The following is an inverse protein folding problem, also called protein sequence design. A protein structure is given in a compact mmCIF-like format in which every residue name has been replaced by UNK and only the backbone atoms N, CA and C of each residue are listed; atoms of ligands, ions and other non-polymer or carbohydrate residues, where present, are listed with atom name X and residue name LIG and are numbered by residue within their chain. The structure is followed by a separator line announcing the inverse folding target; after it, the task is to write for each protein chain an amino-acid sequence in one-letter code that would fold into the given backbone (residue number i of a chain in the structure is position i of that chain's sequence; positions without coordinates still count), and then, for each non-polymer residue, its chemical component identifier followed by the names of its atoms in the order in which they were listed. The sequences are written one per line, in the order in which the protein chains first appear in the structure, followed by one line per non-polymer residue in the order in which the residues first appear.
data_IF_269811604484
#
_entry.id   IF_269811604484
#
_cell.length_a   1.000
_cell.length_b   1.000
_cell.length_c   1.000
_cell.angle_alpha   90.00
_cell.angle_beta   90.00
_cell.angle_gamma   90.00
#
_symmetry.space_group_name_H-M   'P 1'
#
loop_
_entity.id
_entity.type
_entity.pdbx_description
1 polymer ?
#
# COMPACT_ATOMS: atom_id res chain seq x y z
N UNK A 1 -0.81 11.21 -26.36
CA UNK A 1 -2.12 10.48 -26.18
C UNK A 1 -1.20 10.18 -24.67
N UNK A 2 -1.89 10.75 -23.36
CA UNK A 2 -2.19 10.19 -22.51
C UNK A 2 -2.41 8.66 -21.99
N UNK A 3 -2.00 8.14 -22.02
CA UNK A 3 -2.42 6.25 -21.94
C UNK A 3 -2.25 6.15 -20.30
N UNK A 4 -2.80 4.85 -20.18
CA UNK A 4 -2.29 4.37 -18.77
C UNK A 4 -0.71 3.53 -18.94
N UNK A 5 -0.45 4.15 -18.09
CA UNK A 5 1.42 3.77 -17.92
C UNK A 5 1.67 2.21 -17.37
N UNK A 6 0.69 1.97 -16.18
CA UNK A 6 0.70 0.50 -15.64
C UNK A 6 -0.05 0.68 -13.83
N UNK A 7 0.10 -0.41 -13.59
CA UNK A 7 -0.07 -0.27 -12.27
C UNK A 7 0.21 0.84 -11.72
N UNK A 8 -0.31 1.32 -10.75
CA UNK A 8 -0.15 2.72 -10.07
C UNK A 8 0.59 2.18 -8.43
N UNK A 9 -0.34 0.79 -7.57
CA UNK A 9 -0.20 0.40 -6.49
C UNK A 9 -1.64 -0.69 -5.97
N UNK A 10 -1.19 -1.37 -5.39
CA UNK A 10 -2.53 -2.29 -4.94
C UNK A 10 -2.77 -2.31 -3.31
N UNK A 11 -4.11 -2.32 -3.09
CA UNK A 11 -4.39 -1.97 -1.55
C UNK A 11 -4.84 -3.18 -1.49
N UNK A 12 -4.64 -3.57 -0.36
CA UNK A 12 -5.26 -4.93 0.50
C UNK A 12 -6.03 -4.86 2.27
N UNK A 13 -6.58 -5.65 2.45
CA UNK A 13 -6.50 -5.63 3.93
C UNK A 13 -6.44 -6.94 4.46
N UNK A 14 -5.59 -6.78 5.64
CA UNK A 14 -4.72 -7.13 7.10
C UNK A 14 -5.72 -7.38 8.30
N UNK A 15 -5.63 -8.34 8.65
CA UNK A 15 -6.25 -8.87 10.01
C UNK A 15 -5.06 -8.42 11.18
N UNK A 16 -3.87 -8.46 11.25
CA UNK A 16 -2.94 -8.37 12.10
C UNK A 16 -1.47 -7.61 11.48
N UNK A 17 -1.41 -6.00 11.58
CA UNK A 17 -0.18 -5.23 10.97
C UNK A 17 1.05 -5.89 11.29
N UNK A 18 1.40 -6.27 12.33
CA UNK A 18 2.72 -7.01 13.20
C UNK A 18 2.89 -7.86 11.71
N UNK A 19 2.13 -8.89 11.40
CA UNK A 19 2.25 -10.03 11.06
C UNK A 19 2.38 -10.12 9.53
N UNK A 20 1.82 -9.00 8.89
CA UNK A 20 1.74 -8.14 7.56
C UNK A 20 3.26 -7.32 7.41
N UNK A 21 3.29 -6.79 8.38
CA UNK A 21 4.84 -5.95 8.27
C UNK A 21 5.97 -7.23 8.59
N UNK A 22 5.96 -8.00 9.29
CA UNK A 22 7.36 -9.62 9.67
C UNK A 22 7.34 -9.73 8.05
N UNK A 23 6.00 -10.34 7.35
CA UNK A 23 5.92 -11.36 5.95
C UNK A 23 6.81 -10.33 5.17
N UNK A 24 5.97 -9.23 4.66
CA UNK A 24 6.80 -7.99 3.56
C UNK A 24 7.90 -7.48 3.81
N UNK A 25 8.61 -7.15 5.14
CA UNK A 25 9.50 -6.95 5.23
C UNK A 25 10.75 -8.16 5.60
N UNK A 26 10.39 -9.18 6.34
CA UNK A 26 11.80 -10.29 6.75
C UNK A 26 11.39 -11.51 5.37
N UNK A 27 10.39 -11.57 5.12
CA UNK A 27 10.49 -12.50 4.22
C UNK A 27 10.60 -12.01 2.33
N UNK A 28 9.96 -11.09 2.11
CA UNK A 28 9.92 -10.44 0.86
C UNK A 28 10.67 -9.50 1.27
N UNK A 29 11.24 -8.89 1.61
CA UNK A 29 12.75 -7.65 1.71
C UNK A 29 12.07 -6.53 1.02
N UNK A 30 10.76 -6.14 0.98
CA UNK A 30 10.19 -4.82 1.18
C UNK A 30 10.11 -3.78 2.00
N UNK A 31 10.55 -2.65 2.24
CA UNK A 31 10.99 -1.48 3.09
C UNK A 31 9.34 -1.17 3.23
N UNK A 32 9.12 -0.97 4.76
CA UNK A 32 7.41 -0.12 4.80
C UNK A 32 8.27 1.91 4.73
N UNK A 33 7.65 1.68 3.76
CA UNK A 33 8.03 3.50 3.54
C UNK A 33 7.13 4.37 4.30
N UNK A 34 5.84 3.86 4.42
CA UNK A 34 4.94 5.16 5.55
C UNK A 34 3.96 4.32 6.61
N UNK A 35 3.44 4.28 7.50
CA UNK A 35 3.09 3.94 8.44
C UNK A 35 1.62 5.42 8.75
N UNK A 36 0.67 5.83 8.69
CA UNK A 36 -0.42 6.33 8.89
C UNK A 36 -1.35 5.42 8.95
N UNK A 37 -2.59 6.02 9.64
CA UNK A 37 -4.13 6.08 9.78
C UNK A 37 -4.48 6.07 8.24
N UNK A 38 -5.93 5.35 8.43
CA UNK A 38 -6.78 5.48 7.14
C UNK A 38 -7.60 7.07 7.75
N UNK A 39 -7.48 7.73 6.59
CA UNK A 39 -8.56 9.51 6.85
C UNK A 39 -9.95 8.95 6.95
N UNK A 40 -10.11 8.18 6.94
CA UNK A 40 -11.59 8.10 6.91
C UNK A 40 -12.10 7.53 8.36
N UNK A 41 -11.18 6.80 8.86
CA UNK A 41 -11.01 6.09 10.08
C UNK A 41 -9.49 5.93 10.82
N UNK A 42 -9.17 6.69 11.77
CA UNK A 42 -8.15 7.27 12.32
C UNK A 42 -7.65 5.76 13.34
N UNK A 43 -8.94 4.80 13.67
CA UNK A 43 -8.36 3.31 14.20
C UNK A 43 -7.27 2.41 13.30
N UNK A 44 -7.71 3.06 11.80
CA UNK A 44 -7.26 1.31 11.54
C UNK A 44 -6.18 2.04 10.27
N UNK A 45 -4.89 1.44 10.78
CA UNK A 45 -3.08 1.91 10.08
C UNK A 45 -3.69 1.55 8.44
N UNK A 46 -2.86 2.10 7.57
CA UNK A 46 -2.72 2.04 6.38
C UNK A 46 -1.11 2.01 6.22
N UNK A 47 -0.56 0.83 6.16
CA UNK A 47 0.62 0.36 5.82
C UNK A 47 1.17 0.50 4.33
N UNK A 48 2.16 1.08 4.17
CA UNK A 48 2.66 1.35 2.60
C UNK A 48 3.94 0.12 2.37
N UNK A 49 4.15 -1.05 1.76
CA UNK A 49 5.23 -1.28 1.30
C UNK A 49 5.82 -0.71 0.24
N UNK A 50 7.08 -0.96 -0.23
CA UNK A 50 7.61 -0.59 -1.33
C UNK A 50 9.36 -0.88 -1.95
N UNK A 51 9.57 -0.34 -3.05
CA UNK A 51 11.30 -0.78 -2.82
C UNK A 51 11.60 0.58 -2.26
N UNK A 52 13.32 0.20 -2.57
CA UNK A 52 14.04 1.78 -1.64
C UNK A 52 13.54 2.81 -2.15
N UNK A 53 12.95 3.63 -3.04
CA UNK A 53 12.63 4.66 -3.59
C UNK A 53 11.18 4.81 -3.97
N UNK A 54 10.33 3.69 -3.68
CA UNK A 54 8.79 4.37 -3.23
C UNK A 54 8.38 4.04 -4.93
N UNK A 55 9.54 3.50 -6.07
CA UNK A 55 8.53 4.00 -7.07
C UNK A 55 7.78 3.51 -7.67
N UNK A 56 7.23 4.01 -8.53
CA UNK A 56 5.24 3.44 -9.09
C UNK A 56 4.90 2.23 -9.05
N UNK A 57 3.88 1.84 -9.23
CA UNK A 57 4.17 0.16 -9.42
C UNK A 57 4.69 -0.42 -8.46
N UNK A 58 5.08 -0.49 -7.31
CA UNK A 58 6.33 -1.68 -6.24
C UNK A 58 5.40 -1.25 -4.94
N UNK A 59 4.33 -0.28 -5.04
CA UNK A 59 3.28 0.18 -3.44
C UNK A 59 2.48 -1.12 -3.60
N UNK A 60 2.93 -1.73 -2.37
CA UNK A 60 1.74 -2.38 -1.73
C UNK A 60 1.40 -2.17 -0.27
N UNK A 61 0.27 -1.82 -0.19
CA UNK A 61 -0.58 -1.41 0.92
C UNK A 61 -1.30 -1.75 1.17
N UNK A 62 -1.64 -2.06 3.21
CA UNK A 62 -2.32 -2.42 3.75
C UNK A 62 -3.13 -1.81 4.78
N UNK A 63 -4.88 -1.50 4.79
CA UNK A 63 -5.82 -1.22 5.83
C UNK A 63 -5.91 -2.29 7.13
N UNK A 64 -5.03 -2.38 7.75
CA UNK A 64 -5.14 -3.30 9.46
C UNK A 64 -6.99 -3.33 9.70
N UNK A 65 -7.83 -4.19 9.95
CA UNK A 65 -8.35 -4.28 10.52
C UNK A 65 -8.08 -5.82 11.51
N UNK A 66 -8.18 -5.31 12.92
CA UNK A 66 -8.07 -6.62 13.97
C UNK A 66 -9.35 -7.10 14.20
N UNK A 67 -9.32 -8.25 14.11
CA UNK A 67 -10.92 -9.64 14.75
C UNK A 67 -11.32 -10.02 13.54
N UNK A 68 -10.83 -9.55 11.98
CA UNK A 68 -11.85 -10.11 10.93
C UNK A 68 -11.75 -11.66 10.75
N UNK A 69 -12.30 -12.72 10.19
CA UNK A 69 -11.81 -13.32 9.86
C UNK A 69 -10.36 -13.81 8.64
N UNK A 70 -9.22 -14.62 8.56
CA UNK A 70 -8.64 -15.12 7.47
C UNK A 70 -8.91 -14.29 6.35
N UNK A 71 -8.58 -13.01 5.84
CA UNK A 71 -9.49 -12.67 4.76
C UNK A 71 -8.46 -11.72 3.53
N UNK A 72 -8.03 -12.50 2.81
CA UNK A 72 -7.39 -11.24 1.45
C UNK A 72 -8.83 -10.53 0.38
N UNK A 73 -8.35 -9.23 0.62
CA UNK A 73 -9.16 -8.70 -0.10
C UNK A 73 -8.47 -7.89 -0.82
N UNK A 74 -8.62 -7.77 -2.42
CA UNK A 74 -7.50 -6.47 -3.21
C UNK A 74 -8.28 -5.86 -4.07
N UNK A 75 -7.80 -4.50 -3.82
CA UNK A 75 -8.17 -3.16 -4.64
C UNK A 75 -7.23 -3.15 -5.51
N UNK A 76 -6.94 -2.60 -6.94
CA UNK A 76 -5.68 -2.00 -7.37
C UNK A 76 -6.13 -0.89 -8.36
N UNK A 77 -5.11 -0.09 -8.28
CA UNK A 77 -5.02 1.58 -9.22
C UNK A 77 -4.42 1.38 -10.06
N UNK A 78 -4.75 2.39 -11.07
CA UNK A 78 -3.45 2.68 -12.50
C UNK A 78 -3.07 3.99 -12.76
N UNK A 79 -1.80 4.17 -13.10
CA UNK A 79 -1.10 5.20 -13.20
C UNK A 79 -1.71 5.99 -14.44
N UNK A 80 -1.81 7.41 -14.14
CA UNK A 80 -1.96 8.13 -15.77
C UNK A 80 -1.07 9.73 -15.33
N UNK A 81 -0.65 10.81 -16.41
CA UNK A 81 0.32 11.70 -16.44
C UNK A 81 0.36 12.80 -16.93
N UNK A 82 0.60 13.84 -16.95
CA UNK A 82 1.42 14.80 -15.78
C UNK A 82 1.16 15.87 -15.31
N UNK A 83 1.83 16.73 -13.84
CA UNK A 83 3.05 16.50 -13.40
C UNK A 83 2.87 16.79 -11.95
N UNK A 84 3.95 17.12 -11.40
CA UNK A 84 4.67 17.53 -9.74
C UNK A 84 3.18 17.00 -8.94
N UNK A 85 2.46 16.25 -8.92
CA UNK A 85 1.48 15.78 -7.50
C UNK A 85 1.56 14.54 -7.04
N UNK A 86 2.32 13.66 -7.79
CA UNK A 86 2.18 12.51 -7.32
C UNK A 86 3.46 12.22 -6.01
N UNK A 87 4.44 12.74 -5.77
CA UNK A 87 5.30 13.06 -4.37
C UNK A 87 4.02 13.73 -3.79
N UNK A 88 3.72 12.42 -2.62
CA UNK A 88 3.39 12.78 -1.09
C UNK A 88 1.77 13.08 -1.06
N UNK A 89 0.99 11.99 -1.99
CA UNK A 89 -0.07 11.59 -1.54
C UNK A 89 -0.46 10.00 -1.40
N UNK A 90 0.26 9.08 -0.27
CA UNK A 90 0.26 8.29 -0.70
C UNK A 90 -0.79 8.58 0.87
#
# INVERSE_FOLDING_TARGET
MNGLKGIHHVTAITSSAEKNYEFFTYVLGMRLVKKTVNQDDIQTYHLFFADDKGSAGTDMTFFDFPGIPKVFMVRMKYLKLPSEYQRMRL
#
